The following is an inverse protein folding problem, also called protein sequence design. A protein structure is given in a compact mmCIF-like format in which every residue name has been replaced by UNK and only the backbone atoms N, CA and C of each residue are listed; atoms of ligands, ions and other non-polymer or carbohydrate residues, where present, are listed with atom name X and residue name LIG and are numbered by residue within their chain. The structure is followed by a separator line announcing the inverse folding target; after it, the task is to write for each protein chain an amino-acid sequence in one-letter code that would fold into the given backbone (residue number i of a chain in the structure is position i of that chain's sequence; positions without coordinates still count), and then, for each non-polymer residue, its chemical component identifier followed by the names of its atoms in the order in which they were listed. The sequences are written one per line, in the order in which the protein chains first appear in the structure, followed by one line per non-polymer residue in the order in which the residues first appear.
data_IF_632694949807
#
_entry.id   IF_632694949807
#
_cell.length_a   1.000
_cell.length_b   1.000
_cell.length_c   1.000
_cell.angle_alpha   90.00
_cell.angle_beta   90.00
_cell.angle_gamma   90.00
#
_symmetry.space_group_name_H-M   'P 1'
#
loop_
_entity.id
_entity.type
_entity.pdbx_description
1 polymer ?
#
# COMPACT_ATOMS: atom_id res chain seq x y z
N UNK A 1 -30.51 -5.06 6.94
CA UNK A 1 -30.36 -6.11 7.16
C UNK A 1 -29.00 -6.10 7.68
N UNK A 2 -28.78 -6.33 9.18
CA UNK A 2 -26.83 -6.69 9.71
C UNK A 2 -26.42 -7.97 9.23
N UNK A 3 -26.08 -7.44 8.27
CA UNK A 3 -25.13 -9.34 7.81
C UNK A 3 -23.93 -9.26 8.67
N UNK A 4 -24.14 -11.04 9.58
CA UNK A 4 -23.21 -10.74 10.35
C UNK A 4 -22.05 -11.63 9.32
N UNK A 5 -21.29 -11.46 8.80
CA UNK A 5 -19.74 -11.58 8.38
C UNK A 5 -19.00 -13.03 9.22
N UNK A 6 -18.72 -13.78 8.88
CA UNK A 6 -17.80 -14.66 9.43
C UNK A 6 -16.31 -14.09 9.72
N UNK A 7 -15.78 -14.01 10.74
CA UNK A 7 -14.50 -13.23 10.91
C UNK A 7 -13.41 -14.14 10.16
N UNK A 8 -13.33 -13.97 9.21
CA UNK A 8 -12.38 -14.62 8.17
C UNK A 8 -11.43 -13.51 7.99
N UNK A 9 -9.69 -13.98 8.21
CA UNK A 9 -8.31 -13.35 8.41
C UNK A 9 -8.10 -12.85 6.86
N UNK A 10 -8.96 -14.05 5.83
CA UNK A 10 -8.84 -13.52 4.53
C UNK A 10 -9.39 -12.52 3.98
N UNK A 11 -9.01 -11.70 2.96
CA UNK A 11 -9.47 -11.07 2.21
C UNK A 11 -10.55 -11.89 1.48
N UNK A 12 -12.16 -11.62 0.98
CA UNK A 12 -12.63 -12.02 0.30
C UNK A 12 -11.99 -11.88 -1.38
N UNK A 13 -11.18 -12.94 -1.62
CA UNK A 13 -10.88 -13.06 -2.97
C UNK A 13 -11.64 -12.87 -4.26
N UNK A 14 -11.63 -12.26 -5.06
CA UNK A 14 -12.17 -12.11 -6.08
C UNK A 14 -12.34 -13.67 -7.17
N UNK A 15 -12.32 -15.02 -6.59
CA UNK A 15 -11.58 -16.31 -6.97
C UNK A 15 -13.13 -17.14 -6.37
N UNK A 16 -13.74 -16.11 -5.21
CA UNK A 16 -14.76 -17.41 -4.67
C UNK A 16 -16.06 -16.08 -4.68
N UNK A 17 -16.85 -15.79 -5.50
CA UNK A 17 -18.15 -15.00 -5.83
C UNK A 17 -17.78 -13.87 -4.86
N UNK A 18 -16.70 -13.24 -4.10
CA UNK A 18 -16.80 -12.09 -3.10
C UNK A 18 -16.67 -10.88 -4.40
N UNK A 19 -17.89 -9.90 -4.51
CA UNK A 19 -18.48 -9.04 -4.82
C UNK A 19 -16.79 -7.44 -4.04
N UNK A 20 -17.15 -6.52 -5.24
CA UNK A 20 -15.91 -5.58 -4.68
C UNK A 20 -15.91 -4.92 -3.89
N UNK A 21 -17.49 -4.87 -3.28
CA UNK A 21 -18.04 -4.12 -2.17
C UNK A 21 -17.56 -4.70 -1.02
N UNK A 22 -17.31 -6.10 -1.49
CA UNK A 22 -17.11 -7.21 -0.14
C UNK A 22 -15.63 -7.10 0.47
N UNK A 23 -14.64 -6.42 -0.66
CA UNK A 23 -13.48 -6.69 -0.09
C UNK A 23 -13.29 -5.27 0.34
N UNK A 24 -14.21 -4.22 -0.10
CA UNK A 24 -13.75 -2.77 0.21
C UNK A 24 -14.43 -2.96 1.85
N UNK A 25 -15.49 -3.05 2.19
CA UNK A 25 -16.09 -3.01 3.29
C UNK A 25 -15.19 -4.01 4.21
N UNK A 26 -14.72 -5.31 4.04
CA UNK A 26 -13.53 -6.00 4.32
C UNK A 26 -12.23 -4.94 5.22
N UNK A 27 -12.23 -4.03 3.90
CA UNK A 27 -10.30 -3.80 3.86
C UNK A 27 -11.27 -2.29 5.39
N UNK A 28 -12.51 -1.63 5.39
CA UNK A 28 -12.59 -0.99 5.86
C UNK A 28 -12.91 -1.22 7.71
N UNK A 29 -13.25 -2.42 7.96
CA UNK A 29 -13.27 -3.12 8.93
C UNK A 29 -11.94 -3.18 9.34
N UNK A 30 -10.82 -3.90 9.16
CA UNK A 30 -9.65 -4.44 8.96
C UNK A 30 -8.79 -2.72 9.74
N UNK A 31 -9.14 -1.59 9.16
CA UNK A 31 -8.96 -0.31 9.28
C UNK A 31 -9.74 0.12 10.56
N UNK A 32 -11.06 -0.37 11.11
CA UNK A 32 -11.53 0.31 12.28
C UNK A 32 -10.94 -0.77 13.35
N UNK A 33 -10.50 -1.97 13.14
CA UNK A 33 -9.61 -3.14 14.23
C UNK A 33 -8.49 -2.21 14.69
N UNK A 34 -7.44 -1.44 13.42
CA UNK A 34 -6.32 -0.96 13.24
C UNK A 34 -6.63 0.69 13.85
N UNK A 35 -7.46 1.08 14.27
CA UNK A 35 -7.72 2.75 14.39
C UNK A 35 -8.13 2.21 16.50
N UNK A 36 -8.83 1.36 16.51
CA UNK A 36 -9.04 0.83 18.06
C UNK A 36 -8.14 0.54 18.95
N UNK A 37 -7.62 -0.48 18.83
CA UNK A 37 -6.52 -1.02 19.58
C UNK A 37 -5.44 -1.84 18.78
N UNK A 38 -4.04 -0.85 18.20
CA UNK A 38 -3.24 -1.98 17.82
C UNK A 38 -2.12 -2.76 18.33
N UNK A 39 -2.57 -3.17 19.96
CA UNK A 39 -1.88 -4.42 20.57
C UNK A 39 -2.91 -5.48 19.94
N UNK A 40 -4.01 -5.65 19.73
CA UNK A 40 -4.64 -6.85 18.69
C UNK A 40 -4.06 -7.28 17.71
N UNK A 41 -3.35 -6.54 16.91
CA UNK A 41 -3.06 -6.91 15.72
C UNK A 41 -1.59 -7.63 15.76
N UNK A 42 -1.35 -7.15 17.26
CA UNK A 42 0.69 -7.68 17.61
C UNK A 42 0.25 -9.01 18.26
N UNK A 43 -0.40 -9.38 19.14
CA UNK A 43 -0.58 -10.26 20.31
C UNK A 43 -0.84 -11.74 19.59
N UNK A 44 -2.49 -11.50 18.51
CA UNK A 44 -2.61 -13.26 17.83
C UNK A 44 -2.98 -13.11 16.61
N UNK A 45 -3.13 -11.50 15.86
CA UNK A 45 -2.77 -11.69 14.54
C UNK A 45 -2.44 -11.38 13.45
N UNK A 46 -0.80 -11.16 13.83
CA UNK A 46 0.26 -10.72 13.03
C UNK A 46 0.51 -11.52 12.05
N UNK A 47 0.40 -12.65 11.80
CA UNK A 47 0.66 -13.73 10.81
C UNK A 47 -0.62 -13.18 9.92
N UNK A 48 -2.01 -12.76 9.79
CA UNK A 48 -2.64 -12.52 9.40
C UNK A 48 -3.06 -11.23 8.79
N UNK A 49 -2.19 -10.49 9.38
CA UNK A 49 -2.11 -8.98 8.94
C UNK A 49 -0.89 -9.09 8.12
N UNK A 50 0.06 -9.63 8.47
CA UNK A 50 1.56 -9.82 7.39
C UNK A 50 0.60 -10.51 5.54
N UNK A 51 -0.08 -11.42 5.48
CA UNK A 51 -0.92 -12.02 5.07
C UNK A 51 -1.94 -10.63 4.51
N UNK A 52 -2.31 -10.09 4.91
CA UNK A 52 -3.49 -9.00 4.27
C UNK A 52 -2.62 -7.96 3.72
N UNK A 53 -1.76 -7.21 4.30
CA UNK A 53 -0.72 -6.61 3.86
C UNK A 53 0.17 -7.26 2.29
N UNK A 54 0.36 -8.46 2.34
CA UNK A 54 1.27 -8.95 1.35
C UNK A 54 -0.09 -8.91 -0.24
N UNK A 55 -1.04 -8.92 0.57
CA UNK A 55 -2.50 -9.44 -0.64
C UNK A 55 -2.82 -8.29 -1.28
N UNK A 56 -2.01 -6.83 -0.46
CA UNK A 56 -2.47 -5.36 -1.25
C UNK A 56 -1.85 -5.09 -2.83
N UNK A 57 -0.44 -6.17 -2.40
CA UNK A 57 0.38 -5.82 -3.39
C UNK A 57 0.08 -6.06 -4.96
N UNK A 58 -1.52 -6.54 -4.80
CA UNK A 58 -2.16 -7.03 -6.57
C UNK A 58 -2.77 -5.79 -6.87
N UNK A 59 -2.99 -5.21 -5.77
CA UNK A 59 -4.19 -4.11 -6.31
C UNK A 59 -3.41 -2.70 -5.88
N UNK A 60 -2.52 -2.63 -5.98
CA UNK A 60 -1.31 -1.50 -6.19
C UNK A 60 -0.77 -1.08 -7.42
N UNK A 61 -1.37 -1.16 -8.13
CA UNK A 61 -1.48 -1.29 -10.20
C UNK A 61 -2.24 -0.46 -10.51
N UNK A 62 -2.07 0.92 -11.54
CA UNK A 62 -3.09 1.67 -12.36
C UNK A 62 -2.50 1.31 -13.71
N UNK A 63 -2.80 1.73 -14.09
CA UNK A 63 -2.57 1.72 -16.09
C UNK A 63 -2.28 2.62 -15.69
N UNK A 64 -1.07 3.06 -17.38
CA UNK A 64 -1.05 4.18 -17.94
C UNK A 64 -1.82 5.33 -18.97
N UNK A 65 -2.06 6.12 -18.94
CA UNK A 65 -2.83 7.39 -19.50
C UNK A 65 -3.39 7.04 -20.43
N UNK A 66 -2.81 6.45 -21.51
CA UNK A 66 -2.98 5.82 -23.04
C UNK A 66 -3.95 4.97 -22.92
N UNK A 67 -3.65 3.85 -21.96
CA UNK A 67 -4.75 2.56 -21.93
C UNK A 67 -5.61 2.49 -21.28
N UNK A 68 -6.42 3.59 -20.37
CA UNK A 68 -7.50 3.14 -19.58
C UNK A 68 -8.04 5.13 -19.36
N UNK A 69 -8.97 5.55 -19.80
CA UNK A 69 -9.16 6.95 -19.10
C UNK A 69 -9.78 7.07 -17.58
N UNK A 70 -9.09 7.82 -17.00
CA UNK A 70 -9.73 8.47 -15.56
C UNK A 70 -10.85 7.82 -14.72
N UNK A 71 -11.76 8.42 -15.53
CA UNK A 71 -13.04 8.09 -15.13
C UNK A 71 -13.75 6.99 -15.37
N UNK A 72 -12.93 5.99 -16.04
CA UNK A 72 -13.04 4.29 -16.23
C UNK A 72 -12.47 3.61 -14.91
N UNK A 73 -12.12 4.40 -14.18
CA UNK A 73 -11.15 3.52 -13.51
C UNK A 73 -11.88 4.08 -11.54
N UNK A 74 -12.82 4.47 -11.41
CA UNK A 74 -13.15 4.75 -10.32
C UNK A 74 -13.72 3.04 -8.94
N UNK A 75 -13.47 2.28 -9.36
CA UNK A 75 -13.44 1.05 -8.42
C UNK A 75 -12.24 1.15 -7.95
N UNK A 76 -11.04 0.73 -9.14
CA UNK A 76 -9.65 1.12 -9.05
C UNK A 76 -8.91 1.86 -8.16
N UNK A 77 -9.49 3.36 -8.19
CA UNK A 77 -9.11 4.71 -7.64
C UNK A 77 -9.60 4.14 -6.11
N UNK A 78 -10.62 3.36 -5.85
CA UNK A 78 -10.77 3.47 -4.40
C UNK A 78 -10.82 2.59 -3.75
N UNK A 79 -10.29 1.25 -4.31
CA UNK A 79 -9.63 0.24 -3.83
C UNK A 79 -8.13 0.81 -3.45
N UNK A 80 -7.29 1.77 -4.44
CA UNK A 80 -6.44 1.91 -4.22
C UNK A 80 -6.07 3.03 -2.82
N UNK A 81 -7.15 4.06 -2.97
CA UNK A 81 -7.24 4.80 -1.28
C UNK A 81 -6.79 4.02 -0.38
N UNK A 82 -8.26 2.89 -0.02
CA UNK A 82 -8.39 1.84 1.09
C UNK A 82 -6.99 1.34 1.21
N UNK A 83 -6.10 1.03 0.14
CA UNK A 83 -5.26 -0.01 0.39
C UNK A 83 -4.31 1.12 1.10
N UNK A 84 -4.03 2.19 0.52
CA UNK A 84 -2.62 2.95 0.81
C UNK A 84 -2.99 3.68 2.31
N UNK A 85 -4.78 3.73 2.35
CA UNK A 85 -4.68 4.30 3.58
C UNK A 85 -4.34 3.23 5.04
N UNK A 86 -4.60 1.61 4.44
CA UNK A 86 -4.22 0.42 5.67
C UNK A 86 -3.00 0.37 6.00
N UNK A 87 -2.13 0.35 4.05
CA UNK A 87 -0.66 0.52 4.37
C UNK A 87 0.25 1.69 5.45
N UNK A 88 -0.55 2.93 5.27
CA UNK A 88 0.00 4.05 6.17
C UNK A 88 -0.53 3.66 7.86
N UNK A 89 -1.70 3.54 7.81
CA UNK A 89 -2.37 3.01 9.54
C UNK A 89 -1.16 1.81 9.79
N UNK A 90 -1.28 0.67 8.80
CA UNK A 90 -0.32 -0.32 9.76
C UNK A 90 1.19 -0.04 10.30
N UNK A 91 1.61 0.68 9.24
CA UNK A 91 3.06 1.72 9.30
C UNK A 91 3.21 1.78 10.68
N UNK A 92 2.17 3.43 10.81
CA UNK A 92 2.62 4.13 11.36
C UNK A 92 2.19 3.40 13.32
N UNK A 93 1.31 2.86 13.58
CA UNK A 93 0.57 2.36 14.44
C UNK A 93 0.77 0.91 15.07
N UNK A 94 1.32 0.61 13.99
CA UNK A 94 2.12 -1.34 14.68
C UNK A 94 3.47 -0.97 13.57
N UNK A 95 4.52 -0.09 13.89
CA UNK A 95 5.53 -0.13 13.34
C UNK A 95 6.30 -1.76 13.33
N UNK A 96 6.08 -2.24 14.17
CA UNK A 96 6.78 -3.53 14.40
C UNK A 96 6.00 -4.68 13.58
N UNK A 97 4.86 -4.82 12.98
CA UNK A 97 4.34 -5.44 11.63
C UNK A 97 5.12 -5.72 10.65
N UNK A 98 6.05 -5.06 10.36
CA UNK A 98 7.02 -5.25 9.78
C UNK A 98 8.47 -5.61 10.31
N UNK A 99 8.25 -5.89 11.43
CA UNK A 99 9.40 -6.45 12.01
C UNK A 99 10.12 -7.83 11.22
N UNK A 100 11.50 -7.62 10.92
CA UNK A 100 11.84 -9.39 10.17
C UNK A 100 10.86 -9.61 8.68
N UNK A 101 10.01 -8.97 8.22
CA UNK A 101 8.94 -8.94 7.27
C UNK A 101 9.95 -7.73 6.02
N UNK A 102 11.54 -8.21 5.97
CA UNK A 102 12.24 -6.96 5.24
C UNK A 102 11.40 -7.34 3.79
N UNK A 103 11.63 -7.88 3.55
CA UNK A 103 11.04 -8.93 1.86
C UNK A 103 9.81 -7.91 1.41
N UNK A 104 8.80 -8.26 2.48
CA UNK A 104 7.29 -7.05 2.07
C UNK A 104 7.14 -6.56 2.54
N UNK A 105 8.27 -5.41 2.71
CA UNK A 105 8.28 -4.12 3.09
C UNK A 105 9.27 -3.30 2.11
N UNK A 106 9.66 -4.22 1.34
CA UNK A 106 10.34 -4.04 0.46
C UNK A 106 9.79 -3.81 -1.41
N UNK A 107 9.16 -4.78 -1.23
CA UNK A 107 8.33 -5.07 -2.49
C UNK A 107 6.57 -3.87 -2.10
N UNK A 108 6.18 -3.76 -1.07
CA UNK A 108 5.65 -2.91 -0.51
C UNK A 108 5.92 -1.68 -1.55
N UNK A 109 7.38 -0.94 -0.47
CA UNK A 109 7.81 -0.10 -0.82
C UNK A 109 8.07 0.38 -2.48
N UNK A 110 8.48 -0.71 -3.26
CA UNK A 110 8.68 -0.59 -4.33
C UNK A 110 7.61 -0.30 -5.52
N UNK A 111 6.80 -1.40 -5.10
CA UNK A 111 5.00 -0.96 -5.22
C UNK A 111 4.59 0.46 -5.74
N UNK A 112 4.65 0.76 -4.39
CA UNK A 112 4.12 2.29 -3.95
C UNK A 112 4.38 3.42 -4.76
N UNK A 113 6.18 3.18 -4.70
CA UNK A 113 7.01 4.24 -5.80
C UNK A 113 6.52 3.84 -7.58
N UNK A 114 6.19 2.93 -7.86
CA UNK A 114 5.94 2.28 -8.93
C UNK A 114 4.40 2.96 -9.17
N UNK A 115 3.44 2.86 -8.70
CA UNK A 115 2.23 3.85 -8.27
C UNK A 115 2.66 5.00 -8.52
N UNK A 116 3.53 5.65 -7.43
CA UNK A 116 3.50 7.13 -7.88
C UNK A 116 4.19 7.61 -9.10
N UNK A 117 5.06 6.67 -9.06
CA UNK A 117 5.73 7.38 -10.97
C UNK A 117 4.55 7.02 -12.08
N UNK A 118 3.57 6.26 -11.96
CA UNK A 118 2.11 6.10 -12.78
C UNK A 118 1.64 7.40 -12.58
N UNK A 119 1.31 8.01 -11.25
CA UNK A 119 0.17 8.74 -10.69
C UNK A 119 0.91 10.18 -11.36
N UNK A 120 2.09 10.07 -11.37
CA UNK A 120 3.19 11.22 -11.74
C UNK A 120 2.90 11.61 -13.28
N UNK A 121 2.73 10.76 -13.84
CA UNK A 121 2.14 10.78 -15.41
C UNK A 121 0.43 11.19 -15.34
N UNK A 122 -0.23 10.80 -14.99
CA UNK A 122 -1.64 11.26 -14.83
C UNK A 122 -2.07 12.47 -13.88
N UNK A 123 -1.00 13.58 -13.54
CA UNK A 123 -1.25 15.20 -13.17
C UNK A 123 -1.10 15.63 -14.43
N UNK A 124 -0.29 15.53 -15.33
CA UNK A 124 -0.52 16.11 -16.87
C UNK A 124 -2.05 15.93 -17.55
N UNK A 125 -2.76 15.43 -17.09
CA UNK A 125 -4.24 14.84 -17.72
C UNK A 125 -4.92 15.89 -17.19
N UNK A 126 -5.95 16.39 -17.79
CA UNK A 126 -6.79 17.53 -17.05
C UNK A 126 -7.99 16.49 -17.22
N UNK A 127 -8.43 16.42 -15.78
CA UNK A 127 -9.27 15.17 -15.27
C UNK A 127 -10.30 16.02 -14.58
N UNK A 128 -10.89 15.86 -14.81
CA UNK A 128 -12.81 16.78 -14.52
C UNK A 128 -12.77 16.03 -13.05
N UNK A 129 -12.89 16.89 -11.53
CA UNK A 129 -13.29 16.76 -10.26
C UNK A 129 -14.64 15.92 -10.42
N UNK A 130 -14.40 14.49 -9.95
CA UNK A 130 -15.45 13.71 -9.52
C UNK A 130 -16.31 13.57 -8.28
N UNK A 131 -17.45 13.87 -7.51
CA UNK A 131 -17.37 13.43 -5.88
C UNK A 131 -17.00 12.08 -5.37
N UNK A 132 -16.67 12.33 -4.59
CA UNK A 132 -16.40 10.60 -3.66
C UNK A 132 -15.06 9.83 -4.05
N UNK A 133 -14.66 10.87 -5.23
CA UNK A 133 -13.13 10.28 -6.30
C UNK A 133 -12.12 10.92 -5.33
N UNK A 134 -10.69 10.21 -5.31
CA UNK A 134 -9.63 10.85 -5.28
C UNK A 134 -9.15 11.80 -6.76
N UNK A 135 -8.37 12.36 -6.96
CA UNK A 135 -7.66 13.17 -8.15
C UNK A 135 -6.35 12.67 -8.35
N UNK A 136 -6.11 12.29 -9.53
CA UNK A 136 -4.75 11.72 -9.30
C UNK A 136 -3.45 12.29 -8.60
N UNK A 137 -3.32 13.93 -8.25
CA UNK A 137 -2.63 14.39 -7.52
C UNK A 137 -2.95 14.03 -5.81
N UNK A 138 -4.37 14.06 -5.63
CA UNK A 138 -4.36 13.52 -4.37
C UNK A 138 -4.39 12.25 -3.82
N UNK A 139 -4.05 10.92 -4.89
CA UNK A 139 -3.58 9.81 -4.79
C UNK A 139 -2.59 9.78 -4.95
N UNK A 140 -2.02 10.53 -5.44
CA UNK A 140 0.09 10.62 -5.67
C UNK A 140 0.51 10.97 -4.19
N UNK A 141 -0.31 11.98 -3.44
CA UNK A 141 -0.17 12.72 -1.99
C UNK A 141 0.05 10.87 -1.17
N UNK A 142 -1.44 10.76 -0.91
CA UNK A 142 -1.39 9.22 -0.14
C UNK A 142 -0.44 8.60 -0.51
N UNK A 143 -0.17 8.01 -1.80
CA UNK A 143 0.66 6.81 -1.56
C UNK A 143 1.93 7.22 -1.35
N UNK A 144 2.59 8.58 -2.18
CA UNK A 144 3.69 9.17 -1.35
C UNK A 144 3.85 9.09 0.96
N UNK A 145 2.97 9.28 0.79
CA UNK A 145 2.70 9.49 2.31
C UNK A 145 2.81 8.01 2.83
N UNK A 146 1.99 6.99 2.05
CA UNK A 146 2.31 5.54 3.13
C UNK A 146 3.82 4.95 2.52
N UNK A 147 3.94 5.24 1.68
CA UNK A 147 5.52 5.26 1.20
C UNK A 147 6.88 5.59 2.43
N UNK A 148 6.44 6.93 2.85
CA UNK A 148 7.01 7.52 3.54
C UNK A 148 6.71 6.91 5.31
N UNK A 149 5.57 6.93 5.68
CA UNK A 149 5.30 5.85 6.71
C UNK A 149 5.99 4.36 6.86
N UNK A 150 5.95 3.85 5.37
CA UNK A 150 6.60 2.42 5.77
C UNK A 150 7.91 2.62 5.94
N UNK A 151 8.78 3.53 5.26
CA UNK A 151 10.07 4.05 5.67
C UNK A 151 10.41 3.72 7.09
N UNK A 152 9.43 5.16 7.69
CA UNK A 152 9.40 5.51 8.79
C UNK A 152 9.55 4.39 9.63
N UNK A 153 8.48 3.13 9.57
CA UNK A 153 8.72 2.05 10.54
C UNK A 153 9.10 1.15 10.07
N UNK A 154 10.25 0.85 9.29
CA UNK A 154 11.69 0.35 9.06
C UNK A 154 12.59 1.56 9.67
N UNK A 155 12.55 2.44 9.85
CA UNK A 155 13.77 2.79 10.75
C UNK A 155 13.39 3.05 12.12
N UNK A 156 12.06 3.37 12.27
CA UNK A 156 11.45 3.46 14.01
C UNK A 156 11.67 1.87 14.80
N UNK A 157 12.20 1.24 13.86
CA UNK A 157 12.60 -0.20 14.58
C UNK A 157 14.06 -0.31 15.14
N UNK A 158 14.60 1.26 14.70
CA UNK A 158 15.88 1.11 15.23
C UNK A 158 15.78 2.71 16.06
N UNK A 159 15.77 1.77 17.42
CA UNK A 159 16.60 2.17 18.17
C UNK A 159 15.46 2.31 19.94
N UNK A 160 16.05 1.58 20.86
CA UNK A 160 17.27 2.18 21.54
C UNK A 160 18.47 1.14 21.37
N UNK A 161 18.57 -0.32 20.47
CA UNK A 161 19.56 -1.03 20.75
C UNK A 161 19.52 -1.43 19.37
N UNK A 162 19.79 -0.22 18.39
CA UNK A 162 20.03 -0.81 16.98
C UNK A 162 21.46 -1.39 15.90
N UNK A 163 21.31 -2.84 15.67
CA UNK A 163 22.23 -3.04 15.72
C UNK A 163 22.66 -3.31 14.32
N UNK A 164 23.51 -3.49 13.22
CA UNK A 164 23.89 -3.61 12.21
C UNK A 164 22.92 -3.64 11.21
N UNK A 165 21.81 -4.76 11.26
CA UNK A 165 21.29 -5.41 10.37
C UNK A 165 19.51 -4.21 9.90
N UNK A 166 19.44 -3.54 10.70
CA UNK A 166 18.20 -2.40 10.26
C UNK A 166 19.34 -1.23 9.79
N UNK A 167 20.23 -1.09 9.72
CA UNK A 167 21.03 0.02 8.86
C UNK A 167 20.93 -0.68 7.37
N UNK A 168 21.39 -1.70 7.81
CA UNK A 168 21.64 -2.54 6.32
C UNK A 168 20.02 -2.63 5.36
N UNK A 169 19.24 -2.88 5.85
CA UNK A 169 17.80 -3.22 5.44
C UNK A 169 17.67 -1.62 4.63
N UNK A 170 17.82 -0.19 5.26
CA UNK A 170 17.67 0.79 5.23
C UNK A 170 18.42 0.98 3.40
N UNK A 171 19.87 0.95 3.64
CA UNK A 171 20.69 0.63 2.54
C UNK A 171 19.98 -0.32 1.70
N UNK A 172 20.16 -1.10 1.45
CA UNK A 172 19.53 -2.08 0.95
C UNK A 172 18.24 -1.45 -0.49
N UNK A 173 17.12 -0.78 0.82
CA UNK A 173 16.23 -0.14 0.50
C UNK A 173 16.23 0.98 -1.10
N UNK A 174 17.32 1.78 -0.28
CA UNK A 174 17.53 3.12 -0.89
C UNK A 174 18.97 2.60 -2.13
N UNK A 175 19.54 1.30 -2.46
CA UNK A 175 20.56 1.31 -3.39
C UNK A 175 19.52 0.29 -4.69
N UNK A 176 18.44 -0.09 -4.24
CA UNK A 176 17.26 -0.30 -4.90
C UNK A 176 16.64 0.55 -5.48
N UNK A 177 16.05 1.68 -4.58
CA UNK A 177 15.26 2.65 -4.98
C UNK A 177 16.05 3.30 -6.33
N UNK A 178 17.75 3.47 -5.95
CA UNK A 178 18.38 4.14 -6.86
C UNK A 178 19.06 3.36 -8.17
N UNK A 179 18.63 2.19 -7.92
CA UNK A 179 18.93 0.86 -9.35
C UNK A 179 17.59 1.08 -10.14
N UNK A 180 16.47 1.42 -9.66
CA UNK A 180 14.90 1.45 -10.53
C UNK A 180 14.94 3.08 -11.09
N UNK A 181 15.84 3.83 -10.44
CA UNK A 181 15.82 5.44 -11.34
C UNK A 181 16.59 5.05 -12.09
N UNK A 182 18.17 4.66 -11.84
CA UNK A 182 18.92 4.61 -12.79
C UNK A 182 18.76 3.69 -14.28
N UNK A 183 17.90 2.59 -14.01
CA UNK A 183 17.43 1.41 -14.70
C UNK A 183 16.43 2.44 -15.95
N UNK A 184 15.24 3.23 -15.17
CA UNK A 184 14.65 4.49 -15.91
C UNK A 184 15.31 5.61 -16.74
N UNK A 185 16.50 5.88 -16.34
CA UNK A 185 17.36 7.05 -16.87
C UNK A 185 18.09 6.49 -18.26
N UNK A 186 18.53 4.98 -17.92
CA UNK A 186 19.31 4.98 -19.52
C UNK A 186 18.23 5.36 -20.36
N UNK A 187 18.72 6.06 -21.49
CA UNK A 187 17.82 5.91 -22.99
C UNK A 187 18.04 4.20 -23.67
N UNK A 188 17.05 3.61 -24.11
CA UNK A 188 17.28 2.57 -24.79
C UNK A 188 17.50 3.40 -26.00
N UNK A 189 19.27 2.68 -26.17
CA UNK A 189 19.58 2.93 -26.94
C UNK A 189 19.58 1.68 -27.78
N UNK A 190 18.38 1.24 -28.88
CA UNK A 190 18.04 0.59 -29.98
C UNK A 190 17.55 1.23 -31.03
#
# INVERSE_FOLDING_TARGET
MSSQYPSSSLPPTFQEDGEPAQFLDWMQGQMADLLGDPQLVLKDKRPDWVKTVSSLLTVLSLPSPRELPWNAMHEQIKFLEVALSLIYHAARRVPSLFAGETVLAQALFATITILSSTLDLWKDVDVAPEEDYLSPSELYTKATASAAALLQALGDEVLPDAGPRAREAMRVLIDRCTEIVNSKLRPQIE
#
